data_IF_708607036405
#
_entry.id   IF_708607036405
#
_cell.length_a   1.000
_cell.length_b   1.000
_cell.length_c   1.000
_cell.angle_alpha   90.00
_cell.angle_beta   90.00
_cell.angle_gamma   90.00
#
_symmetry.space_group_name_H-M   'P 1'
#
loop_
_entity.id
_entity.type
_entity.pdbx_description
1 polymer ?
#
# COMPACT_ATOMS: atom_id res chain seq x y z
N UNK A 1 -2.83 -79.00 4.05
CA UNK A 1 -1.50 -78.41 4.15
C UNK A 1 -1.41 -77.41 3.16
N UNK A 2 -2.07 -76.35 3.00
CA UNK A 2 -2.30 -74.95 1.95
C UNK A 2 -1.43 -73.60 2.65
N UNK A 3 -0.03 -74.17 2.32
CA UNK A 3 0.62 -73.03 3.19
C UNK A 3 0.98 -71.92 1.97
N UNK A 4 -0.35 -71.72 1.10
CA UNK A 4 0.02 -70.27 0.49
C UNK A 4 -1.16 -69.42 0.68
N UNK A 5 -1.93 -69.52 1.83
CA UNK A 5 -2.99 -68.76 2.09
C UNK A 5 -2.70 -67.90 3.13
N UNK A 6 -1.23 -67.87 3.89
CA UNK A 6 -1.12 -66.98 5.14
C UNK A 6 0.52 -65.87 5.04
N UNK A 7 0.59 -65.96 3.51
CA UNK A 7 1.43 -64.96 3.28
C UNK A 7 0.83 -63.78 2.51
N UNK A 8 -0.37 -63.47 2.70
CA UNK A 8 -1.02 -62.44 2.25
C UNK A 8 -1.89 -61.67 3.44
N UNK A 9 -1.32 -61.88 4.54
CA UNK A 9 -2.02 -61.04 5.89
C UNK A 9 -0.50 -60.83 6.46
N UNK A 10 0.51 -60.40 6.15
CA UNK A 10 1.55 -59.57 6.75
C UNK A 10 2.32 -58.20 6.64
N UNK A 11 1.75 -58.15 5.13
CA UNK A 11 2.04 -56.75 4.01
C UNK A 11 0.67 -55.50 4.42
N UNK A 12 -0.19 -55.65 4.97
CA UNK A 12 -1.45 -55.08 5.57
C UNK A 12 -1.67 -54.89 7.39
N UNK A 13 -0.63 -54.23 8.12
CA UNK A 13 -1.13 -53.00 9.32
C UNK A 13 0.13 -52.63 10.21
N UNK A 14 0.35 -51.18 10.21
CA UNK A 14 1.34 -50.91 11.22
C UNK A 14 2.88 -50.90 11.12
N UNK A 15 3.28 -49.76 10.42
CA UNK A 15 3.99 -48.68 11.30
C UNK A 15 4.00 -47.14 10.24
N UNK A 16 3.72 -45.90 10.79
CA UNK A 16 3.79 -44.65 10.57
C UNK A 16 2.93 -43.83 10.22
N UNK A 17 2.58 -43.26 11.03
CA UNK A 17 1.88 -42.15 11.27
C UNK A 17 2.92 -40.95 12.09
N UNK A 18 3.52 -40.04 11.24
CA UNK A 18 4.24 -39.23 11.88
C UNK A 18 4.95 -38.70 10.81
N UNK A 19 4.79 -37.10 10.14
CA UNK A 19 5.29 -36.20 9.34
C UNK A 19 6.70 -36.09 8.74
N UNK A 20 7.05 -34.31 8.07
CA UNK A 20 6.10 -33.61 8.54
C UNK A 20 5.77 -33.35 6.79
N UNK A 21 4.40 -32.83 6.51
CA UNK A 21 4.19 -31.61 5.61
C UNK A 21 4.68 -31.01 4.48
N UNK A 22 4.19 -31.00 3.57
CA UNK A 22 5.16 -30.56 2.22
C UNK A 22 5.20 -28.98 3.21
N UNK A 23 5.83 -28.43 3.75
CA UNK A 23 6.04 -26.30 3.86
C UNK A 23 4.84 -25.98 2.94
N UNK A 24 4.24 -25.26 3.62
CA UNK A 24 3.33 -24.22 2.50
C UNK A 24 4.56 -23.30 2.11
N UNK A 25 4.47 -23.05 0.90
CA UNK A 25 5.46 -22.44 0.44
C UNK A 25 4.79 -21.38 0.53
N UNK A 26 5.35 -19.97 1.49
CA UNK A 26 4.25 -18.73 1.54
C UNK A 26 4.29 -18.09 0.10
N UNK A 27 3.03 -18.86 -0.13
CA UNK A 27 2.59 -17.74 -1.16
C UNK A 27 2.16 -16.49 -1.17
N UNK A 28 3.54 -16.01 -1.85
CA UNK A 28 3.44 -13.94 -1.60
C UNK A 28 2.10 -14.36 -3.03
N UNK A 29 1.06 -14.03 -2.15
CA UNK A 29 -0.03 -13.37 -2.79
C UNK A 29 0.44 -11.93 -3.12
N UNK A 30 0.80 -11.45 -4.14
CA UNK A 30 0.94 -10.30 -4.71
C UNK A 30 -0.01 -9.83 -4.35
N UNK A 31 0.22 -8.29 -3.78
CA UNK A 31 -0.71 -7.40 -2.79
C UNK A 31 -1.66 -6.77 -4.12
N UNK A 32 -2.98 -7.86 -4.57
CA UNK A 32 -3.95 -7.07 -5.27
C UNK A 32 -4.64 -5.62 -4.57
N UNK A 33 -3.65 -4.81 -4.33
CA UNK A 33 -3.97 -3.47 -3.70
C UNK A 33 -3.44 -2.67 -4.30
N UNK A 34 -3.93 -1.01 -4.85
CA UNK A 34 -3.55 -0.11 -4.96
C UNK A 34 -1.95 -0.08 -4.05
N UNK A 35 -1.00 -0.37 -4.97
CA UNK A 35 0.37 -0.48 -3.66
C UNK A 35 0.76 1.09 -3.29
N UNK A 36 0.97 1.33 -1.98
CA UNK A 36 1.45 2.76 -1.17
C UNK A 36 2.59 3.19 -1.99
N UNK A 37 2.57 3.19 -2.99
CA UNK A 37 4.03 4.38 -3.71
C UNK A 37 3.04 4.94 -4.80
N UNK A 38 1.47 3.95 -5.46
CA UNK A 38 0.72 4.55 -6.16
C UNK A 38 -0.38 5.64 -5.77
N UNK A 39 -0.88 5.07 -4.48
CA UNK A 39 -1.82 6.31 -3.44
C UNK A 39 -0.55 7.31 -3.20
N UNK A 40 0.65 7.25 -2.93
CA UNK A 40 1.28 8.67 -2.94
C UNK A 40 1.49 9.14 -3.86
N UNK A 41 1.74 8.49 -5.08
CA UNK A 41 2.08 9.35 -6.27
C UNK A 41 0.30 10.30 -6.62
N UNK A 42 -0.53 9.29 -6.84
CA UNK A 42 -2.01 9.97 -6.53
C UNK A 42 -2.23 11.07 -5.56
N UNK A 43 -1.59 11.09 -4.72
CA UNK A 43 -2.17 12.41 -3.94
C UNK A 43 -0.97 13.37 -4.15
N UNK A 44 0.26 13.26 -4.37
CA UNK A 44 1.06 14.36 -4.98
C UNK A 44 0.29 14.74 -6.05
N UNK A 45 0.13 14.11 -7.15
CA UNK A 45 -0.93 14.40 -7.86
C UNK A 45 -1.79 15.61 -8.38
N UNK A 46 -2.88 15.22 -7.07
CA UNK A 46 -3.83 15.75 -6.38
C UNK A 46 -3.33 17.17 -5.72
N UNK A 47 -2.48 17.27 -5.25
CA UNK A 47 -1.87 18.42 -4.48
C UNK A 47 -1.29 19.54 -5.60
N UNK A 48 -0.97 19.01 -6.70
CA UNK A 48 -0.11 19.89 -8.05
C UNK A 48 -1.32 20.14 -8.72
N UNK A 49 -2.54 19.31 -8.81
CA UNK A 49 -3.39 20.11 -9.47
C UNK A 49 -4.22 21.03 -8.66
N UNK A 50 -4.14 20.67 -6.94
CA UNK A 50 -4.84 21.91 -6.10
C UNK A 50 -4.31 23.52 -6.15
N UNK A 51 -3.03 23.14 -6.45
CA UNK A 51 -1.87 23.93 -6.60
C UNK A 51 -2.50 24.92 -7.90
N UNK A 52 -2.53 24.56 -8.93
CA UNK A 52 -2.30 25.14 -10.21
C UNK A 52 -4.09 25.14 -10.32
N UNK A 53 -5.02 25.26 -9.71
CA UNK A 53 -6.57 25.56 -9.79
C UNK A 53 -6.51 26.84 -8.67
N UNK A 54 -5.99 26.82 -7.73
CA UNK A 54 -6.12 27.79 -7.12
C UNK A 54 -4.92 28.82 -7.62
N UNK A 55 -3.92 28.76 -8.45
CA UNK A 55 -3.27 29.47 -9.48
C UNK A 55 -4.23 30.26 -10.38
N UNK A 56 -5.27 29.33 -10.74
CA UNK A 56 -5.91 29.85 -12.16
C UNK A 56 -7.13 30.74 -11.42
N UNK A 57 -7.81 30.24 -10.21
CA UNK A 57 -8.59 31.01 -9.52
C UNK A 57 -8.01 33.02 -9.57
N UNK A 58 -6.88 32.54 -8.33
CA UNK A 58 -6.02 33.99 -8.29
C UNK A 58 -6.09 34.68 -9.53
N UNK A 59 -5.69 34.07 -10.60
CA UNK A 59 -5.80 35.16 -12.04
C UNK A 59 -6.59 35.13 -12.47
N UNK A 60 -7.84 34.56 -12.34
CA UNK A 60 -9.20 35.53 -13.19
C UNK A 60 -9.86 36.22 -12.09
N UNK A 61 -9.68 36.42 -10.59
CA UNK A 61 -10.48 37.28 -9.95
C UNK A 61 -9.36 38.64 -10.09
N UNK A 62 -7.80 38.29 -10.34
CA UNK A 62 -7.23 39.30 -10.56
C UNK A 62 -7.59 39.76 -12.15
N UNK A 63 -8.03 39.60 -13.17
CA UNK A 63 -8.27 39.70 -14.04
C UNK A 63 -9.86 40.41 -14.29
N UNK A 64 -10.48 40.00 -13.19
CA UNK A 64 -12.16 40.45 -13.31
C UNK A 64 -12.57 39.45 -13.51
N UNK A 65 -12.52 38.34 -14.26
CA UNK A 65 -13.45 37.28 -14.61
C UNK A 65 -14.28 36.53 -13.71
N UNK A 66 -13.85 36.71 -12.31
CA UNK A 66 -14.25 36.20 -11.08
C UNK A 66 -14.51 36.96 -9.76
N UNK A 67 -15.87 37.42 -9.60
CA UNK A 67 -15.92 38.09 -8.33
C UNK A 67 -16.27 37.50 -7.16
N UNK A 68 -16.36 36.05 -7.14
CA UNK A 68 -16.29 35.47 -5.50
C UNK A 68 -14.91 35.11 -4.76
N UNK A 69 -14.20 36.49 -4.39
CA UNK A 69 -12.94 36.38 -3.49
C UNK A 69 -12.81 34.75 -2.45
N UNK A 70 -14.50 34.58 -2.21
CA UNK A 70 -14.32 33.93 -1.33
C UNK A 70 -13.47 32.51 -2.05
N UNK A 71 -14.37 31.92 -3.20
CA UNK A 71 -13.67 30.60 -3.49
C UNK A 71 -12.16 30.52 -4.27
N UNK A 72 -11.69 31.31 -4.45
CA UNK A 72 -10.70 31.83 -4.57
C UNK A 72 -9.67 31.60 -3.00
N UNK A 73 -10.00 32.53 -2.25
CA UNK A 73 -9.55 32.08 -0.55
C UNK A 73 -9.43 30.68 0.02
N UNK A 74 -10.76 29.97 0.05
CA UNK A 74 -11.09 28.57 -0.03
C UNK A 74 -10.11 27.73 -0.56
N UNK A 75 -10.42 28.04 -2.39
CA UNK A 75 -9.04 27.09 -3.62
C UNK A 75 -7.87 27.02 -2.78
N UNK A 76 -7.46 28.41 -2.31
CA UNK A 76 -5.59 28.83 -1.74
C UNK A 76 -5.67 28.05 -0.10
N UNK A 77 -6.41 28.39 0.44
CA UNK A 77 -6.58 27.18 1.53
C UNK A 77 -6.37 25.85 1.55
N UNK A 78 -7.13 24.98 1.04
CA UNK A 78 -7.33 23.56 0.43
C UNK A 78 -6.09 23.43 -0.02
N UNK A 79 -5.02 24.01 -0.94
CA UNK A 79 -4.04 24.07 -1.87
C UNK A 79 -3.21 23.73 -1.21
N UNK A 80 -3.02 24.89 0.18
CA UNK A 80 -2.16 24.77 1.23
C UNK A 80 -2.14 23.86 2.45
N UNK A 81 -3.48 23.81 2.80
CA UNK A 81 -3.40 22.54 3.36
C UNK A 81 -2.92 20.90 2.94
N UNK A 82 -3.44 20.63 1.98
CA UNK A 82 -3.13 19.32 0.98
C UNK A 82 -1.59 19.49 1.12
N UNK A 83 -1.03 20.69 0.47
CA UNK A 83 0.41 20.34 0.66
C UNK A 83 1.45 20.83 1.71
N UNK A 84 0.69 20.83 3.24
CA UNK A 84 1.26 20.65 4.70
C UNK A 84 0.99 18.96 4.58
N UNK A 85 0.09 18.56 4.75
CA UNK A 85 -0.14 17.27 4.96
C UNK A 85 0.83 16.34 3.85
N UNK A 86 0.96 16.82 2.89
CA UNK A 86 1.70 15.55 1.81
C UNK A 86 3.15 15.92 2.57
N UNK A 87 3.80 17.19 2.77
CA UNK A 87 5.23 17.27 3.51
C UNK A 87 5.03 16.57 4.85
N UNK A 88 4.27 16.49 5.20
CA UNK A 88 3.98 15.63 6.91
C UNK A 88 4.35 14.14 6.88
N UNK A 89 3.73 13.59 5.85
CA UNK A 89 3.56 12.61 5.23
C UNK A 89 5.10 12.02 4.59
N UNK A 90 5.40 12.91 3.66
CA UNK A 90 6.96 12.58 3.24
C UNK A 90 7.88 12.35 4.40
N UNK A 91 8.22 13.53 5.48
CA UNK A 91 8.95 13.62 6.19
C UNK A 91 8.75 11.97 7.18
N UNK A 92 7.06 11.89 6.99
CA UNK A 92 7.42 10.46 8.19
C UNK A 92 7.78 9.05 7.38
N UNK A 93 7.60 8.95 5.54
CA UNK A 93 8.16 8.04 5.20
C UNK A 93 9.59 8.11 5.07
N UNK A 94 10.63 8.96 4.82
CA UNK A 94 11.54 9.38 5.13
C UNK A 94 12.34 8.54 6.27
N UNK A 95 11.59 9.30 7.67
CA UNK A 95 12.03 8.37 8.87
C UNK A 95 11.63 7.25 8.93
N UNK A 96 10.61 6.86 8.80
CA UNK A 96 10.09 5.21 8.75
C UNK A 96 11.58 4.42 7.90
N UNK A 97 12.04 5.08 7.12
CA UNK A 97 12.47 4.18 6.11
C UNK A 97 14.26 4.31 6.95
N UNK A 98 14.59 5.81 7.49
CA UNK A 98 16.18 5.25 8.31
C UNK A 98 16.06 4.87 9.69
N UNK A 99 14.61 4.92 10.19
CA UNK A 99 14.32 3.84 11.14
C UNK A 99 14.38 2.25 11.03
N UNK A 100 13.94 1.88 9.87
CA UNK A 100 14.31 0.60 9.36
C UNK A 100 15.87 -0.14 9.16
N UNK A 101 16.92 0.79 8.25
CA UNK A 101 18.00 0.68 8.66
C UNK A 101 18.69 0.73 9.66
N UNK A 102 18.16 1.25 10.91
CA UNK A 102 19.03 1.79 12.06
C UNK A 102 18.64 -0.16 12.75
N UNK A 103 17.42 -0.71 12.55
CA UNK A 103 17.36 -1.58 13.19
C UNK A 103 18.28 -3.20 12.74
N UNK A 104 18.62 -3.06 11.37
CA UNK A 104 19.15 -3.89 10.79
C UNK A 104 20.59 -4.15 11.01
N UNK A 105 21.67 -3.29 12.01
CA UNK A 105 22.97 -3.19 12.14
C UNK A 105 23.44 -3.59 13.28
#
# INVERSE_FOLDING_TARGET
MNVAALQRLQSRAVTGHDGPSALPQPRTEAPHGTGFGKTLADAIERVDGAQEEAGRQISAFIAGEQENVHEVMIAMNQANLSFQLMTEVRNRVLETYQELMRMQV
#
